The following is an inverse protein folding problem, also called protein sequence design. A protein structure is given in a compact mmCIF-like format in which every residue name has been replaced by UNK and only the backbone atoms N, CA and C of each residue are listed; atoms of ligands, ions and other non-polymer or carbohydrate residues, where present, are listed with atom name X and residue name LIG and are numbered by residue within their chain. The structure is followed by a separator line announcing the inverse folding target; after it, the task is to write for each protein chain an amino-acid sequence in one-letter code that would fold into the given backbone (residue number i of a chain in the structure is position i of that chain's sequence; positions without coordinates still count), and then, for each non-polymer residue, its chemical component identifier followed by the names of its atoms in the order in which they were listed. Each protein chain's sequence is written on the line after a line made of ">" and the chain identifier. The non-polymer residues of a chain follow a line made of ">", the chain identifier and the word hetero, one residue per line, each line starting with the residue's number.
data_IF_321969544978
#
_entry.id   IF_321969544978
#
_cell.length_a   1.000
_cell.length_b   1.000
_cell.length_c   1.000
_cell.angle_alpha   90.00
_cell.angle_beta   90.00
_cell.angle_gamma   90.00
#
_symmetry.space_group_name_H-M   'P 1'
#
loop_
_entity.id
_entity.type
_entity.pdbx_description
1 polymer ?
#
# COMPACT_ATOMS: atom_id res chain seq x y z
N UNK A 1 -22.38 1.99 -0.86
CA UNK A 1 -20.61 2.03 -1.55
C UNK A 1 -19.76 2.17 -0.53
N UNK A 2 -18.76 1.12 -0.07
CA UNK A 2 -17.44 1.44 0.94
C UNK A 2 -16.64 2.93 0.51
N UNK A 3 -16.58 3.68 0.95
CA UNK A 3 -15.20 5.03 0.67
C UNK A 3 -14.09 5.20 1.57
N UNK A 4 -13.15 5.14 1.18
CA UNK A 4 -12.43 6.06 2.42
C UNK A 4 -12.01 7.73 2.03
N UNK A 5 -12.04 8.30 3.20
CA UNK A 5 -11.74 9.40 3.45
C UNK A 5 -10.18 9.27 4.30
N UNK A 6 -8.97 10.07 4.00
CA UNK A 6 -7.80 10.43 4.26
C UNK A 6 -8.12 11.79 4.85
N UNK A 7 -7.81 11.82 6.68
CA UNK A 7 -7.90 13.49 6.92
C UNK A 7 -6.42 13.18 7.36
N UNK A 8 -5.67 14.38 7.70
CA UNK A 8 -4.72 14.63 8.69
C UNK A 8 -4.97 15.15 9.76
N UNK A 9 -3.93 13.55 11.05
CA UNK A 9 -4.59 13.96 11.94
C UNK A 9 -3.36 14.57 13.11
N UNK A 10 -3.49 15.38 14.29
CA UNK A 10 -3.05 15.89 15.08
C UNK A 10 -3.07 15.32 16.50
N UNK A 11 -1.95 14.32 16.33
CA UNK A 11 -2.00 13.46 17.90
C UNK A 11 -1.10 14.46 18.96
N UNK A 12 -1.29 14.84 19.82
CA UNK A 12 -0.61 15.65 21.30
C UNK A 12 0.68 15.02 21.03
N UNK A 13 1.13 14.97 22.26
CA UNK A 13 2.65 14.14 22.97
C UNK A 13 2.35 12.93 23.38
N UNK A 14 1.75 12.49 24.09
CA UNK A 14 1.03 11.66 24.98
C UNK A 14 0.64 10.59 24.11
N UNK A 15 -0.48 11.18 23.10
CA UNK A 15 -0.93 10.47 21.93
C UNK A 15 -0.25 9.53 21.56
N UNK A 16 0.94 10.96 20.74
CA UNK A 16 1.75 10.30 19.54
C UNK A 16 2.76 9.33 20.41
N UNK A 17 2.75 9.28 21.73
CA UNK A 17 4.12 8.32 22.56
C UNK A 17 3.02 6.63 22.70
N UNK A 18 1.86 6.79 23.07
CA UNK A 18 1.01 5.71 23.16
C UNK A 18 0.61 5.09 21.89
N UNK A 19 0.63 6.01 20.50
CA UNK A 19 0.43 5.07 19.13
C UNK A 19 1.79 4.72 18.59
N UNK A 20 2.67 5.44 19.47
CA UNK A 20 4.15 4.30 18.91
C UNK A 20 4.51 2.89 19.31
N UNK A 21 3.51 3.59 20.64
CA UNK A 21 3.84 2.08 21.84
C UNK A 21 3.13 1.12 20.84
N UNK A 22 1.80 1.06 20.16
CA UNK A 22 0.83 0.67 19.47
C UNK A 22 1.22 -0.30 18.47
N UNK A 23 2.18 0.94 17.71
CA UNK A 23 3.32 0.14 16.18
C UNK A 23 3.45 -0.90 16.57
N UNK A 24 4.66 -0.44 17.87
CA UNK A 24 5.60 -1.43 18.16
C UNK A 24 4.95 -2.66 18.65
N UNK A 25 3.93 -3.10 19.35
CA UNK A 25 3.86 -4.17 19.81
C UNK A 25 2.67 -4.82 18.98
N UNK A 26 2.44 -4.03 17.99
CA UNK A 26 2.03 -4.54 17.05
C UNK A 26 2.61 -5.18 16.07
N UNK A 27 3.56 -4.66 15.91
CA UNK A 27 4.81 -4.98 14.83
C UNK A 27 5.58 -6.08 15.44
N UNK A 28 5.81 -6.00 17.10
CA UNK A 28 6.28 -7.14 17.44
C UNK A 28 5.11 -8.60 17.58
N UNK A 29 4.15 -8.45 17.41
CA UNK A 29 3.28 -9.26 17.21
C UNK A 29 2.90 -10.23 16.01
N UNK A 30 2.87 -9.49 15.12
CA UNK A 30 3.07 -9.77 13.33
C UNK A 30 3.84 -10.30 13.01
N UNK A 31 5.13 -10.05 13.75
CA UNK A 31 6.29 -11.00 13.53
C UNK A 31 6.89 -12.30 14.35
N UNK A 32 5.80 -12.15 15.67
CA UNK A 32 5.74 -13.80 15.97
C UNK A 32 5.15 -14.34 15.70
N UNK A 33 4.00 -14.02 14.95
CA UNK A 33 3.18 -14.58 14.24
C UNK A 33 3.69 -15.46 12.64
N UNK A 34 4.25 -14.44 12.62
CA UNK A 34 5.08 -14.61 10.49
C UNK A 34 6.07 -15.63 10.81
N UNK A 35 6.80 -15.32 12.37
CA UNK A 35 7.97 -16.40 12.85
C UNK A 35 7.49 -18.09 13.02
N UNK A 36 6.10 -17.81 13.47
CA UNK A 36 5.20 -19.31 14.36
C UNK A 36 5.30 -19.69 12.67
N UNK A 37 4.74 -19.25 11.47
CA UNK A 37 4.40 -19.95 10.40
C UNK A 37 5.25 -20.59 9.57
N UNK A 38 6.26 -19.58 9.56
CA UNK A 38 7.63 -20.07 8.92
C UNK A 38 8.34 -21.01 9.59
N UNK A 39 8.55 -21.44 11.00
CA UNK A 39 8.99 -22.47 11.50
C UNK A 39 7.86 -23.78 10.83
N UNK A 40 6.69 -23.84 10.91
CA UNK A 40 5.54 -24.82 10.77
C UNK A 40 6.11 -24.72 9.28
N UNK A 41 5.98 -23.92 8.52
CA UNK A 41 6.20 -24.03 6.90
C UNK A 41 7.73 -24.61 6.60
N UNK A 42 8.27 -24.32 7.32
CA UNK A 42 9.86 -24.98 7.37
C UNK A 42 10.18 -26.57 7.90
N UNK A 43 9.19 -27.07 8.52
CA UNK A 43 9.34 -28.24 9.41
C UNK A 43 8.16 -29.04 8.12
N UNK A 44 7.40 -28.80 7.80
CA UNK A 44 6.58 -29.55 6.80
C UNK A 44 6.93 -29.38 5.40
N UNK A 45 7.93 -28.85 5.37
CA UNK A 45 8.52 -29.30 3.45
C UNK A 45 9.98 -30.03 3.94
N UNK A 46 10.35 -30.11 4.75
CA UNK A 46 11.57 -31.75 4.94
C UNK A 46 11.15 -32.55 4.02
N UNK A 47 12.25 -33.01 3.25
CA UNK A 47 12.15 -34.69 2.84
C UNK A 47 11.98 -35.20 3.90
N UNK A 48 11.90 -35.42 4.72
CA UNK A 48 11.62 -36.33 5.84
C UNK A 48 9.91 -36.60 5.61
N UNK A 49 9.60 -35.63 5.55
CA UNK A 49 7.77 -35.76 5.24
C UNK A 49 7.02 -36.69 4.31
N UNK A 50 8.09 -36.39 2.84
CA UNK A 50 7.91 -37.34 2.03
C UNK A 50 8.31 -38.56 1.83
N UNK A 51 9.16 -39.34 2.86
CA UNK A 51 9.57 -40.47 3.86
C UNK A 51 8.70 -41.37 3.52
N UNK A 52 8.18 -42.01 2.91
CA UNK A 52 7.29 -42.85 2.62
C UNK A 52 8.03 -44.63 4.14
N UNK A 53 8.96 -44.35 4.91
CA UNK A 53 9.12 -45.32 5.83
C UNK A 53 8.20 -44.65 6.96
N UNK A 54 7.63 -45.54 7.50
CA UNK A 54 6.61 -44.93 8.58
C UNK A 54 7.60 -44.51 10.40
N UNK A 55 8.33 -43.70 9.77
CA UNK A 55 8.44 -43.05 11.09
C UNK A 55 7.00 -41.73 11.42
N UNK A 56 6.62 -42.72 12.34
CA UNK A 56 5.22 -41.76 12.72
C UNK A 56 6.07 -40.60 13.49
N UNK A 57 6.66 -39.65 13.06
CA UNK A 57 6.94 -38.39 13.68
C UNK A 57 5.79 -37.99 14.41
N UNK A 58 5.74 -38.28 15.33
CA UNK A 58 4.67 -37.71 16.45
C UNK A 58 4.23 -35.99 16.38
N UNK A 59 3.44 -35.49 16.71
CA UNK A 59 3.33 -34.10 16.22
C UNK A 59 3.70 -33.13 15.29
N UNK A 60 3.47 -33.35 13.76
CA UNK A 60 3.51 -32.46 12.92
C UNK A 60 2.81 -31.75 13.19
N UNK A 61 2.66 -30.27 14.10
CA UNK A 61 2.23 -29.47 14.35
C UNK A 61 1.31 -28.70 13.05
N UNK A 62 -0.30 -28.47 13.71
CA UNK A 62 -1.41 -27.86 12.96
C UNK A 62 -0.64 -26.64 12.08
N UNK A 63 -1.15 -26.40 10.67
CA UNK A 63 -0.94 -25.09 10.36
C UNK A 63 -1.47 -24.10 10.81
N UNK A 64 -0.71 -23.00 11.38
CA UNK A 64 -1.17 -22.14 12.14
C UNK A 64 -1.85 -21.59 11.28
N UNK A 65 -3.46 -20.89 11.95
CA UNK A 65 -4.85 -20.34 11.44
C UNK A 65 -4.54 -18.83 12.03
N UNK A 66 -5.49 -18.17 11.30
CA UNK A 66 -5.86 -16.60 12.09
C UNK A 66 -6.56 -17.21 13.66
N UNK A 67 -6.72 -18.51 13.90
CA UNK A 67 -8.09 -18.53 15.46
C UNK A 67 -6.58 -18.85 16.19
N UNK A 68 -6.13 -19.81 15.77
CA UNK A 68 -5.47 -20.66 16.84
C UNK A 68 -4.09 -19.44 17.22
N UNK A 69 -3.82 -18.64 16.13
CA UNK A 69 -2.44 -17.82 16.63
C UNK A 69 -3.41 -16.56 17.68
N UNK A 70 -4.99 -16.15 17.48
CA UNK A 70 -6.05 -15.30 17.98
C UNK A 70 -5.54 -15.65 19.34
N UNK A 71 -6.02 -17.15 19.71
CA UNK A 71 -6.40 -17.92 20.87
C UNK A 71 -4.99 -17.48 22.08
N UNK A 72 -4.16 -16.89 21.55
CA UNK A 72 -2.81 -16.17 22.27
C UNK A 72 -2.72 -14.95 22.57
N UNK A 73 -3.50 -14.72 22.30
CA UNK A 73 -3.91 -13.11 22.99
C UNK A 73 -4.06 -13.04 24.43
N UNK A 74 -5.21 -13.30 24.78
CA UNK A 74 -5.64 -13.60 26.25
C UNK A 74 -3.98 -13.80 27.00
N UNK A 75 -3.43 -14.66 27.08
CA UNK A 75 -2.10 -15.19 27.57
C UNK A 75 -1.33 -13.95 27.66
N UNK A 76 -0.84 -13.72 26.38
CA UNK A 76 -0.43 -12.56 26.40
C UNK A 76 -0.70 -10.81 26.88
N UNK A 77 -1.50 -11.02 27.68
CA UNK A 77 -1.96 -9.97 28.36
C UNK A 77 -2.29 -10.50 29.94
N UNK A 78 -1.77 -11.19 30.13
CA UNK A 78 -1.76 -11.52 31.69
C UNK A 78 -0.22 -10.97 32.02
N UNK A 79 0.42 -11.01 31.08
CA UNK A 79 2.33 -10.27 32.01
C UNK A 79 2.56 -9.53 30.77
N UNK A 80 3.91 -8.76 31.15
CA UNK A 80 4.85 -7.94 30.31
C UNK A 80 5.58 -8.95 29.42
N UNK A 81 5.19 -8.93 28.20
CA UNK A 81 6.58 -9.67 27.19
C UNK A 81 8.05 -9.11 27.10
N UNK A 82 8.35 -9.85 27.70
CA UNK A 82 10.32 -9.27 27.08
C UNK A 82 10.60 -9.35 25.70
N UNK A 83 11.24 -8.55 25.11
CA UNK A 83 11.85 -8.70 23.76
C UNK A 83 13.34 -9.42 24.02
N UNK A 84 13.84 -10.43 23.67
CA UNK A 84 14.91 -11.29 23.71
C UNK A 84 15.79 -10.42 23.52
N UNK A 85 15.96 -9.96 22.24
CA UNK A 85 17.11 -9.07 22.27
C UNK A 85 17.55 -7.84 22.68
N UNK A 86 16.09 -7.25 22.89
CA UNK A 86 16.42 -5.62 23.44
C UNK A 86 16.30 -5.45 24.99
N UNK A 87 15.73 -6.47 25.89
CA UNK A 87 15.06 -6.21 26.96
C UNK A 87 13.54 -5.36 26.82
N UNK A 88 12.94 -5.03 25.99
CA UNK A 88 11.88 -4.37 25.65
C UNK A 88 11.00 -4.54 26.59
N UNK A 89 9.89 -4.34 27.38
CA UNK A 89 9.22 -4.91 28.17
C UNK A 89 7.28 -4.34 27.42
N UNK A 90 6.86 -5.33 26.82
CA UNK A 90 5.79 -4.85 25.94
C UNK A 90 4.85 -5.19 26.66
N UNK A 91 3.46 -4.02 27.00
CA UNK A 91 2.03 -4.31 27.43
C UNK A 91 1.17 -4.52 26.03
N UNK A 92 0.59 -5.92 26.03
CA UNK A 92 -0.59 -5.50 25.12
C UNK A 92 -1.60 -5.22 25.42
N UNK A 93 -2.14 -5.71 27.05
CA UNK A 93 -3.17 -4.82 27.61
C UNK A 93 -3.58 -3.45 27.05
N UNK A 94 -2.52 -2.24 26.93
CA UNK A 94 -2.54 -1.00 26.75
C UNK A 94 -3.31 -0.79 25.06
N UNK A 95 -3.13 -1.88 24.13
CA UNK A 95 -3.55 -1.62 22.57
C UNK A 95 -4.59 -2.04 22.54
N UNK A 96 -5.88 -1.66 21.97
CA UNK A 96 -7.03 -2.43 21.24
C UNK A 96 -6.78 -3.85 20.88
N UNK A 97 -8.17 -4.53 21.61
CA UNK A 97 -7.99 -6.36 21.00
C UNK A 97 -7.83 -6.49 19.57
N UNK A 98 -8.93 -5.46 18.92
CA UNK A 98 -9.66 -5.71 17.57
C UNK A 98 -7.96 -5.27 16.63
N UNK A 99 -7.07 -4.30 17.23
CA UNK A 99 -6.33 -3.90 17.10
C UNK A 99 -4.78 -5.06 16.42
N UNK A 100 -4.86 -5.78 17.67
CA UNK A 100 -4.02 -7.05 17.36
C UNK A 100 -4.22 -8.31 16.91
N UNK A 101 -5.68 -8.39 16.84
CA UNK A 101 -6.60 -9.14 16.07
C UNK A 101 -6.30 -8.99 14.17
N UNK A 102 -6.49 -7.95 14.16
CA UNK A 102 -5.68 -7.42 12.49
C UNK A 102 -4.66 -7.49 12.26
N UNK A 103 -3.62 -7.49 12.93
CA UNK A 103 -2.14 -7.62 12.99
C UNK A 103 -2.13 -9.26 12.98
N UNK A 104 -2.84 -9.91 13.48
CA UNK A 104 -2.98 -11.72 12.97
C UNK A 104 -3.63 -11.88 11.51
N UNK A 105 -4.62 -11.22 11.12
CA UNK A 105 -5.71 -11.10 10.12
C UNK A 105 -4.72 -10.73 9.17
N UNK A 106 -4.16 -10.10 8.91
CA UNK A 106 -2.76 -9.42 8.06
C UNK A 106 -1.73 -10.72 7.91
N UNK A 107 -1.10 -11.00 8.77
CA UNK A 107 0.01 -12.44 8.67
C UNK A 107 -1.07 -13.56 8.15
N UNK A 108 -2.24 -13.74 8.52
CA UNK A 108 -3.04 -14.96 7.74
C UNK A 108 -3.11 -14.74 6.24
N UNK A 109 -3.77 -13.76 6.04
CA UNK A 109 -3.53 -12.90 3.97
C UNK A 109 -2.76 -13.15 3.96
N UNK A 110 -1.60 -12.94 4.35
CA UNK A 110 -0.39 -12.34 3.52
C UNK A 110 0.32 -13.81 3.33
N UNK A 111 0.28 -15.14 4.27
CA UNK A 111 0.87 -16.09 3.96
C UNK A 111 -0.07 -16.96 3.22
N UNK A 112 -1.89 -16.87 3.44
CA UNK A 112 -2.54 -17.77 1.86
C UNK A 112 -2.41 -17.52 0.64
N UNK A 113 -1.97 -16.02 0.74
CA UNK A 113 -1.54 -15.59 -0.95
C UNK A 113 -0.56 -16.05 -1.33
N UNK A 114 0.56 -16.53 -0.07
CA UNK A 114 2.13 -17.19 -0.51
C UNK A 114 1.79 -18.14 -0.70
N UNK A 115 0.82 -19.26 -0.11
CA UNK A 115 0.59 -21.00 -0.45
C UNK A 115 0.08 -20.85 -1.47
N UNK A 116 -0.97 -20.48 -1.36
CA UNK A 116 -2.40 -20.42 -1.91
C UNK A 116 -2.29 -19.55 -3.69
N UNK A 117 -1.95 -18.44 -3.56
CA UNK A 117 -2.19 -17.48 -4.06
C UNK A 117 -3.76 -16.30 -4.08
N UNK A 118 -3.66 -15.65 -5.13
CA UNK A 118 -4.75 -14.63 -4.75
C UNK A 118 -6.18 -15.44 -5.48
N UNK A 119 -7.51 -14.37 -5.73
CA UNK A 119 -8.32 -15.25 -6.54
C UNK A 119 -8.32 -15.63 -7.94
N UNK A 120 -7.20 -14.67 -8.56
CA UNK A 120 -6.62 -15.47 -10.09
C UNK A 120 -5.30 -16.19 -9.92
N UNK A 121 -5.79 -17.12 -8.67
CA UNK A 121 -4.33 -18.06 -8.25
C UNK A 121 -2.62 -17.57 -8.69
N UNK A 122 -2.36 -16.30 -8.44
CA UNK A 122 -1.39 -15.79 -8.49
C UNK A 122 -0.20 -15.56 -7.32
N UNK A 123 0.07 -16.32 -7.35
CA UNK A 123 1.21 -16.40 -5.67
C UNK A 123 1.74 -15.34 -5.32
N UNK A 124 1.67 -15.00 -4.08
CA UNK A 124 2.45 -13.58 -3.62
C UNK A 124 3.95 -14.11 -3.18
N UNK A 125 5.14 -13.33 -3.34
CA UNK A 125 6.35 -14.01 -2.53
C UNK A 125 6.15 -14.22 -1.35
N UNK A 126 7.35 -14.47 -0.17
CA UNK A 126 7.26 -14.89 0.65
C UNK A 126 7.23 -14.03 1.52
N UNK A 127 5.95 -13.81 2.58
CA UNK A 127 6.00 -12.81 3.58
C UNK A 127 7.20 -11.80 4.09
N UNK A 128 7.62 -11.07 4.60
CA UNK A 128 8.48 -10.12 5.00
C UNK A 128 8.36 -9.43 6.49
N UNK A 129 9.17 -10.10 7.63
CA UNK A 129 9.34 -9.39 8.68
C UNK A 129 9.46 -7.91 8.58
N UNK A 130 8.87 -7.22 9.25
CA UNK A 130 8.33 -5.55 9.74
C UNK A 130 9.36 -5.02 10.19
N UNK A 131 10.25 -4.40 10.05
CA UNK A 131 10.95 -2.94 11.07
C UNK A 131 9.58 -2.21 11.17
N UNK A 132 10.50 -1.41 12.18
CA UNK A 132 9.78 -0.04 13.04
C UNK A 132 9.38 0.93 11.62
N UNK A 133 10.17 0.81 10.85
CA UNK A 133 10.07 1.93 9.83
C UNK A 133 9.39 1.72 8.59
N UNK A 134 8.78 0.29 8.36
CA UNK A 134 7.47 -0.32 8.03
C UNK A 134 6.64 -0.92 8.37
N UNK A 135 6.39 -0.77 9.49
CA UNK A 135 4.90 -1.22 10.21
C UNK A 135 4.55 0.31 11.21
N UNK A 136 3.37 0.64 10.26
CA UNK A 136 2.93 2.11 10.15
C UNK A 136 1.15 2.83 10.75
N UNK A 137 0.64 1.29 10.36
CA UNK A 137 -0.77 1.09 10.28
C UNK A 137 -1.48 0.46 11.09
N UNK A 138 -2.22 1.45 11.74
CA UNK A 138 -3.12 0.61 13.04
C UNK A 138 -4.16 0.95 12.47
N UNK A 139 -5.08 -0.08 12.51
CA UNK A 139 -6.42 -0.53 12.01
C UNK A 139 -7.08 -0.69 13.72
N UNK A 140 -8.49 0.35 13.68
CA UNK A 140 -9.37 0.79 14.57
C UNK A 140 -10.55 0.03 14.28
N UNK A 141 -11.16 -0.55 14.60
CA UNK A 141 -12.91 -0.92 14.36
C UNK A 141 -13.82 0.11 14.62
N UNK A 142 -14.74 0.09 13.76
CA UNK A 142 -15.86 1.41 14.06
C UNK A 142 -16.69 1.46 15.10
N UNK A 143 -16.91 0.02 15.80
CA UNK A 143 -16.91 0.19 17.37
C UNK A 143 -16.25 0.47 18.84
N UNK A 144 -15.37 0.85 18.02
CA UNK A 144 -13.60 1.48 19.16
C UNK A 144 -13.69 3.25 18.99
N UNK A 145 -14.28 3.58 18.08
CA UNK A 145 -14.33 4.96 17.80
C UNK A 145 -15.74 5.52 18.41
N UNK A 146 -15.74 6.60 18.75
CA UNK A 146 -16.53 7.64 18.65
C UNK A 146 -16.24 9.13 18.01
N UNK A 147 -17.31 9.40 17.22
CA UNK A 147 -16.81 10.50 16.24
C UNK A 147 -17.52 11.85 16.81
N UNK A 148 -16.94 13.03 17.08
CA UNK A 148 -17.80 14.21 17.06
C UNK A 148 -17.13 15.05 16.31
N UNK A 149 -18.08 15.95 15.58
CA UNK A 149 -17.71 16.99 15.08
C UNK A 149 -17.94 18.75 15.54
N UNK A 150 -17.13 18.83 15.85
CA UNK A 150 -17.40 20.77 16.16
C UNK A 150 -16.69 21.61 15.11
N UNK A 151 -17.69 22.51 14.52
CA UNK A 151 -17.43 23.75 13.35
C UNK A 151 -17.29 22.85 12.18
N UNK A 152 -17.29 23.67 11.34
CA UNK A 152 -16.60 23.11 9.77
C UNK A 152 -15.37 22.53 9.19
N UNK A 153 -14.39 22.78 10.43
CA UNK A 153 -12.92 22.38 10.17
C UNK A 153 -12.36 21.35 11.04
N UNK A 154 -13.10 20.48 11.94
CA UNK A 154 -12.52 19.92 12.86
C UNK A 154 -13.21 18.74 13.17
N UNK A 155 -12.72 17.42 13.41
CA UNK A 155 -13.67 16.14 13.54
C UNK A 155 -12.50 15.91 14.92
N UNK A 156 -12.88 15.57 15.90
CA UNK A 156 -12.51 15.05 17.56
C UNK A 156 -13.27 13.25 16.80
N UNK A 157 -12.00 12.35 17.57
CA UNK A 157 -11.69 11.19 17.29
C UNK A 157 -11.81 11.18 18.83
N UNK A 158 -12.82 10.04 19.79
CA UNK A 158 -12.60 9.26 20.83
C UNK A 158 -12.01 7.95 20.19
N UNK A 159 -11.14 7.47 20.66
CA UNK A 159 -10.68 6.32 20.32
C UNK A 159 -10.28 4.74 21.90
N UNK A 160 -10.94 4.08 21.63
CA UNK A 160 -10.75 2.84 22.95
C UNK A 160 -9.46 3.03 23.16
N UNK A 161 -8.71 3.04 24.64
CA UNK A 161 -7.43 3.18 25.09
C UNK A 161 -6.78 4.15 24.72
N UNK A 162 -7.14 4.70 23.70
CA UNK A 162 -6.64 6.35 23.95
C UNK A 162 -6.76 7.31 24.54
N UNK A 163 -6.35 7.99 24.99
CA UNK A 163 -6.49 9.28 26.47
C UNK A 163 -6.88 10.35 25.47
N UNK A 164 -7.74 10.84 25.52
CA UNK A 164 -8.34 12.28 25.16
C UNK A 164 -9.00 12.01 23.70
N UNK A 165 -9.31 13.11 23.11
CA UNK A 165 -9.68 13.04 21.82
C UNK A 165 -8.53 13.02 20.93
N UNK A 166 -8.72 12.78 19.89
CA UNK A 166 -7.84 13.18 18.72
C UNK A 166 -8.31 14.20 17.66
N UNK A 167 -7.81 14.95 17.30
CA UNK A 167 -7.83 15.98 16.76
C UNK A 167 -7.54 15.68 15.51
N UNK A 168 -8.39 16.04 14.30
CA UNK A 168 -8.45 15.66 13.00
C UNK A 168 -8.70 16.72 12.34
N UNK A 169 -7.88 16.78 11.00
CA UNK A 169 -8.75 18.52 9.73
C UNK A 169 -9.42 18.13 8.89
N UNK A 170 -10.85 18.72 8.77
CA UNK A 170 -11.51 18.00 8.24
C UNK A 170 -11.71 19.04 7.18
N UNK A 171 -10.82 18.48 6.22
CA UNK A 171 -10.83 19.36 4.41
C UNK A 171 -12.13 18.97 3.53
N UNK A 172 -12.53 18.26 3.91
CA UNK A 172 -13.62 17.40 2.97
C UNK A 172 -14.93 16.91 4.21
N UNK A 173 -16.05 17.32 4.13
CA UNK A 173 -17.04 16.91 5.16
C UNK A 173 -17.29 15.54 4.57
N UNK A 174 -17.69 14.92 5.92
CA UNK A 174 -18.26 13.47 5.68
C UNK A 174 -19.87 12.86 5.33
N UNK A 175 -19.82 12.81 4.55
CA UNK A 175 -21.70 12.23 4.06
C UNK A 175 -22.09 12.36 4.96
N UNK A 176 -23.53 12.76 5.05
CA UNK A 176 -24.47 12.05 5.81
C UNK A 176 -24.92 11.00 5.99
N UNK A 177 -25.24 10.54 7.16
CA UNK A 177 -25.97 9.49 6.97
C UNK A 177 -25.06 8.14 7.16
N UNK A 178 -23.63 8.16 6.95
CA UNK A 178 -22.62 7.04 6.54
C UNK A 178 -22.59 6.07 7.84
N UNK A 179 -21.80 5.24 7.66
CA UNK A 179 -21.55 3.88 8.73
C UNK A 179 -20.21 3.98 8.52
N UNK A 180 -19.71 4.45 9.70
CA UNK A 180 -18.27 3.95 10.18
C UNK A 180 -17.64 2.81 10.29
N UNK A 181 -17.02 2.02 9.09
CA UNK A 181 -16.59 0.51 9.58
C UNK A 181 -15.41 0.22 10.15
N UNK A 182 -14.41 1.00 10.13
CA UNK A 182 -13.17 1.23 10.47
C UNK A 182 -12.55 2.54 10.39
N UNK A 183 -11.13 2.74 11.18
CA UNK A 183 -10.26 3.87 10.82
C UNK A 183 -8.76 3.12 10.43
N UNK A 184 -8.12 3.80 9.94
CA UNK A 184 -6.66 3.28 9.96
C UNK A 184 -6.00 4.62 10.12
N UNK A 185 -5.24 4.20 11.48
CA UNK A 185 -4.27 5.17 11.96
C UNK A 185 -2.53 5.03 11.46
N UNK A 186 -2.46 6.44 10.52
CA UNK A 186 -0.98 6.02 9.58
C UNK A 186 0.22 7.01 9.80
N UNK A 187 1.11 6.43 10.10
CA UNK A 187 2.29 7.38 10.64
C UNK A 187 2.79 7.61 9.52
N UNK A 188 3.09 8.81 8.79
CA UNK A 188 3.84 9.03 7.49
C UNK A 188 5.29 10.16 7.86
N UNK A 189 5.62 10.32 7.00
CA UNK A 189 7.32 11.63 7.27
C UNK A 189 6.77 12.69 7.80
N UNK A 190 5.73 13.35 7.55
CA UNK A 190 5.13 14.12 8.07
C UNK A 190 4.59 14.41 8.70
N UNK A 191 3.88 13.38 9.66
CA UNK A 191 3.19 13.08 10.80
C UNK A 191 2.08 12.04 10.55
N UNK A 192 0.62 11.78 11.56
CA UNK A 192 -0.06 11.42 11.73
C UNK A 192 -1.12 11.60 10.65
N UNK A 193 -2.32 10.53 9.98
CA UNK A 193 -3.53 10.50 9.17
C UNK A 193 -4.17 9.32 9.67
N UNK A 194 -5.94 9.75 9.75
CA UNK A 194 -6.75 9.16 9.75
C UNK A 194 -7.06 8.75 8.78
N UNK A 195 -7.29 7.56 7.88
CA UNK A 195 -7.93 7.51 6.65
C UNK A 195 -9.54 6.52 7.71
N UNK A 196 -10.68 6.75 7.63
CA UNK A 196 -11.78 6.59 8.14
C UNK A 196 -12.50 5.82 6.94
N UNK A 197 -12.77 4.44 7.14
CA UNK A 197 -13.46 3.43 6.01
C UNK A 197 -15.15 3.74 6.29
N UNK A 198 -15.66 4.33 5.33
CA UNK A 198 -17.24 4.28 6.24
C UNK A 198 -17.86 3.58 4.54
N UNK A 199 -19.36 3.53 4.77
CA UNK A 199 -20.48 2.94 4.03
C UNK A 199 -21.46 4.01 4.42
N UNK A 200 -21.32 4.53 2.53
CA UNK A 200 -22.18 5.32 2.14
C UNK A 200 -23.08 4.68 1.40
N UNK A 201 -24.89 4.44 1.80
CA UNK A 201 -25.96 4.09 1.56
C UNK A 201 -26.49 4.74 0.25
N UNK A 202 -26.14 6.22 -0.05
CA UNK A 202 -26.31 7.10 -0.78
C UNK A 202 -25.57 7.06 -2.09
N UNK A 203 -24.94 6.32 -2.05
CA UNK A 203 -24.04 6.28 -3.72
C UNK A 203 -24.39 4.89 -4.07
N UNK A 204 -24.93 4.25 -5.22
CA UNK A 204 -25.70 3.49 -5.87
C UNK A 204 -24.33 2.60 -5.84
N UNK A 205 -24.38 0.89 -6.25
CA UNK A 205 -23.77 0.32 -6.42
C UNK A 205 -23.40 0.53 -8.45
N UNK A 206 -22.74 1.13 -8.55
CA UNK A 206 -22.39 1.07 -10.15
C UNK A 206 -22.36 -0.56 -10.87
N UNK A 207 -23.71 -0.56 -11.54
CA UNK A 207 -23.47 -1.64 -12.57
C UNK A 207 -22.16 -1.70 -13.98
N UNK A 208 -21.48 -2.08 -13.86
CA UNK A 208 -20.72 -2.00 -15.30
C UNK A 208 -21.07 -2.18 -16.41
N UNK A 209 -22.11 -3.49 -16.21
CA UNK A 209 -22.39 -4.41 -17.62
C UNK A 209 -23.75 -3.40 -18.09
N UNK A 210 -24.08 -2.39 -17.79
CA UNK A 210 -25.57 -1.51 -17.79
C UNK A 210 -24.89 -0.71 -19.19
N UNK A 211 -23.78 -0.03 -19.42
CA UNK A 211 -23.57 0.78 -20.48
C UNK A 211 -22.82 0.06 -21.67
N UNK A 212 -23.35 -0.04 -22.88
CA UNK A 212 -22.96 -0.29 -23.78
C UNK A 212 -22.05 0.56 -24.41
N UNK A 213 -20.70 0.35 -25.16
CA UNK A 213 -19.99 0.67 -25.72
C UNK A 213 -19.88 1.25 -27.18
N UNK A 214 -20.37 2.25 -27.35
CA UNK A 214 -20.77 3.15 -28.81
C UNK A 214 -19.42 4.01 -29.04
N UNK A 215 -19.41 4.15 -30.69
CA UNK A 215 -18.43 5.33 -30.92
C UNK A 215 -18.55 6.73 -30.28
N UNK A 216 -20.00 7.24 -29.98
CA UNK A 216 -20.16 8.27 -29.38
C UNK A 216 -19.76 8.05 -28.01
N UNK A 217 -20.51 7.50 -27.57
CA UNK A 217 -19.84 6.91 -25.73
C UNK A 217 -18.73 6.96 -25.39
N UNK A 218 -17.48 6.14 -26.25
CA UNK A 218 -16.46 5.73 -25.92
C UNK A 218 -15.10 6.65 -25.76
N UNK A 219 -14.41 6.93 -25.39
CA UNK A 219 -12.96 7.28 -25.25
C UNK A 219 -11.70 6.46 -25.56
N UNK A 220 -10.76 6.29 -26.23
CA UNK A 220 -9.41 5.89 -26.62
C UNK A 220 -8.66 6.57 -25.87
N UNK A 221 -7.77 5.72 -25.15
CA UNK A 221 -6.50 6.42 -24.38
C UNK A 221 -5.37 5.62 -24.35
N UNK A 222 -4.32 6.37 -25.44
CA UNK A 222 -2.85 5.83 -24.79
C UNK A 222 -2.15 6.83 -23.84
N UNK A 223 -1.22 5.91 -23.59
CA UNK A 223 -0.50 6.22 -22.35
C UNK A 223 0.76 6.46 -22.77
N UNK A 224 1.47 7.86 -23.44
CA UNK A 224 1.87 8.57 -24.01
C UNK A 224 3.35 8.58 -22.40
N UNK A 225 4.99 8.32 -23.08
CA UNK A 225 6.02 8.63 -22.28
C UNK A 225 6.38 9.72 -23.02
N UNK A 226 5.96 10.77 -23.22
CA UNK A 226 6.44 11.63 -23.93
C UNK A 226 7.29 12.63 -22.80
N UNK A 227 7.85 14.03 -23.32
CA UNK A 227 8.71 14.99 -22.60
C UNK A 227 7.16 15.59 -22.05
N UNK A 228 6.33 16.39 -22.99
CA UNK A 228 5.19 17.57 -22.75
C UNK A 228 3.77 16.15 -22.44
N UNK A 229 3.89 15.07 -23.08
CA UNK A 229 2.25 14.70 -23.21
C UNK A 229 2.18 13.08 -21.78
N UNK A 230 1.21 12.90 -21.12
CA UNK A 230 1.02 11.97 -20.28
C UNK A 230 -0.02 10.82 -20.89
N UNK A 231 -1.12 11.64 -21.74
CA UNK A 231 -2.09 10.82 -22.51
C UNK A 231 -2.38 11.10 -23.86
N UNK A 232 -2.74 10.10 -25.01
CA UNK A 232 -3.46 10.98 -25.84
C UNK A 232 -4.67 10.55 -26.31
N UNK A 233 -5.26 10.77 -26.55
CA UNK A 233 -6.75 10.22 -26.85
C UNK A 233 -7.53 10.08 -28.05
N UNK A 234 -8.16 9.21 -28.53
CA UNK A 234 -8.64 8.74 -29.76
C UNK A 234 -9.41 10.02 -30.40
N UNK A 235 -9.68 10.95 -29.83
CA UNK A 235 -10.21 12.58 -30.61
C UNK A 235 -9.23 13.71 -30.71
N UNK A 236 -7.86 12.78 -30.54
CA UNK A 236 -6.70 14.00 -30.78
C UNK A 236 -6.19 14.99 -29.45
N UNK A 237 -6.90 14.63 -28.28
CA UNK A 237 -6.05 15.87 -27.19
C UNK A 237 -5.42 14.77 -26.28
N UNK A 238 -4.06 16.05 -26.15
CA UNK A 238 -3.09 15.41 -25.39
C UNK A 238 -3.12 15.90 -24.18
N UNK A 239 -2.94 15.07 -23.10
CA UNK A 239 -3.05 15.62 -21.70
C UNK A 239 -1.63 15.69 -21.18
N UNK A 240 -0.94 16.74 -19.74
CA UNK A 240 0.19 17.30 -20.23
C UNK A 240 1.11 16.18 -18.99
N UNK A 241 2.07 15.94 -19.24
CA UNK A 241 3.09 15.30 -18.42
C UNK A 241 3.53 15.78 -16.99
N UNK A 242 3.23 15.72 -15.51
CA UNK A 242 3.70 16.30 -14.54
C UNK A 242 5.04 16.03 -14.31
N UNK A 243 6.25 15.08 -14.54
CA UNK A 243 7.37 14.09 -14.32
C UNK A 243 7.77 14.92 -13.14
N UNK A 244 7.38 14.80 -11.58
CA UNK A 244 7.33 15.57 -10.31
C UNK A 244 8.96 14.50 -9.81
N UNK A 245 9.23 13.14 -9.95
CA UNK A 245 10.38 12.82 -9.47
C UNK A 245 11.48 13.65 -10.42
N UNK A 246 11.34 13.26 -11.14
CA UNK A 246 12.33 14.05 -12.08
C UNK A 246 12.76 15.37 -11.85
N UNK A 247 11.66 16.50 -11.55
CA UNK A 247 11.68 17.74 -11.35
C UNK A 247 12.75 17.64 -9.67
N UNK A 248 12.40 16.91 -8.73
CA UNK A 248 12.67 16.62 -7.59
C UNK A 248 14.38 15.54 -7.95
N UNK A 249 14.85 15.21 -8.91
CA UNK A 249 15.87 14.03 -8.72
C UNK A 249 16.89 14.55 -7.91
N UNK A 250 17.61 16.06 -8.72
CA UNK A 250 18.32 16.30 -7.93
C UNK A 250 18.64 16.24 -6.48
N UNK A 251 17.52 17.02 -6.34
CA UNK A 251 17.50 17.18 -4.67
C UNK A 251 17.32 15.79 -3.65
N UNK A 252 16.80 14.84 -3.97
CA UNK A 252 16.90 13.20 -3.81
C UNK A 252 17.67 12.80 -3.46
N UNK A 253 18.93 13.03 -4.79
CA UNK A 253 20.20 12.39 -4.76
C UNK A 253 21.36 13.29 -3.64
N UNK A 254 21.20 14.88 -3.48
CA UNK A 254 21.90 15.16 -2.60
C UNK A 254 21.14 14.98 -0.91
N UNK A 255 20.29 14.90 -0.69
CA UNK A 255 19.90 14.51 0.24
C UNK A 255 19.86 13.18 0.81
N UNK A 256 20.38 12.31 -0.18
CA UNK A 256 20.37 10.89 -0.16
C UNK A 256 22.54 10.59 0.07
N UNK A 257 23.61 11.65 -0.79
CA UNK A 257 24.27 11.31 -0.60
C UNK A 257 24.83 11.88 1.30
N UNK A 258 24.01 13.29 1.31
CA UNK A 258 24.23 13.66 3.15
C UNK A 258 23.98 12.51 3.94
N UNK A 259 22.88 11.73 3.73
CA UNK A 259 22.64 11.18 4.68
C UNK A 259 23.70 9.85 4.70
N UNK A 260 24.29 8.82 4.05
CA UNK A 260 24.69 8.39 3.51
C UNK A 260 26.50 8.64 4.69
N UNK A 261 26.70 9.83 4.14
CA UNK A 261 28.24 10.28 4.93
C UNK A 261 27.67 10.25 6.66
N UNK A 262 26.18 10.39 7.01
CA UNK A 262 25.85 10.17 8.79
C UNK A 262 26.06 9.05 9.46
N UNK A 263 26.74 8.64 10.52
CA UNK A 263 26.24 7.22 11.45
C UNK A 263 25.00 7.01 11.38
N UNK A 264 25.07 5.39 10.78
CA UNK A 264 23.86 4.71 11.17
C UNK A 264 23.03 5.31 12.47
N UNK A 265 22.37 5.49 12.46
CA UNK A 265 21.26 5.09 14.33
C UNK A 265 21.74 6.76 14.64
N UNK A 266 22.19 7.97 14.17
CA UNK A 266 22.65 9.34 14.32
C UNK A 266 21.26 10.18 14.50
N UNK A 267 21.39 10.82 15.21
CA UNK A 267 20.08 12.29 15.18
C UNK A 267 20.07 12.54 13.84
N UNK A 268 21.24 13.41 13.43
CA UNK A 268 21.13 13.96 12.07
C UNK A 268 21.36 12.57 10.59
N UNK A 269 21.44 11.69 11.04
CA UNK A 269 21.05 10.89 9.89
C UNK A 269 19.65 10.66 9.89
N UNK A 270 18.52 9.72 10.96
CA UNK A 270 17.28 10.80 11.34
C UNK A 270 16.25 11.77 10.93
N UNK A 271 17.29 12.99 10.95
CA UNK A 271 16.54 14.42 10.07
C UNK A 271 16.92 13.81 8.50
N UNK A 272 17.87 13.49 8.42
CA UNK A 272 17.91 13.60 7.13
C UNK A 272 17.28 12.62 6.09
N UNK A 273 16.53 11.58 6.62
CA UNK A 273 16.05 10.31 6.26
C UNK A 273 14.42 11.19 6.18
N UNK A 274 14.16 11.71 7.43
CA UNK A 274 12.89 12.55 7.49
C UNK A 274 12.38 13.44 5.84
N UNK A 275 13.83 14.33 5.87
CA UNK A 275 13.60 14.86 5.09
C UNK A 275 13.51 14.65 3.70
N UNK A 276 14.14 13.27 3.23
CA UNK A 276 13.91 12.73 2.00
C UNK A 276 12.43 11.60 1.86
N UNK A 277 11.48 11.62 3.11
CA UNK A 277 11.04 10.61 3.15
C UNK A 277 9.68 11.95 2.81
N UNK A 278 9.81 13.26 3.26
CA UNK A 278 9.00 14.05 3.25
C UNK A 278 8.73 14.73 1.04
N UNK A 279 10.13 14.08 0.93
CA UNK A 279 10.43 14.92 -0.76
C UNK A 279 9.41 13.67 -1.22
N UNK A 280 10.05 12.88 -1.01
CA UNK A 280 9.26 11.27 -1.77
C UNK A 280 7.71 11.65 -1.82
N UNK A 281 7.57 12.24 -0.34
CA UNK A 281 5.80 12.35 0.02
C UNK A 281 5.29 13.14 -0.67
N UNK A 282 5.89 14.23 -1.17
CA UNK A 282 5.58 15.27 -1.91
C UNK A 282 5.09 15.27 -3.47
N UNK A 283 6.01 13.92 -3.93
CA UNK A 283 6.03 13.56 -5.30
C UNK A 283 4.76 12.61 -5.59
N UNK A 284 4.80 12.10 -4.32
CA UNK A 284 3.85 11.44 -4.70
C UNK A 284 2.51 11.62 -4.23
N UNK A 285 2.32 12.60 -3.55
CA UNK A 285 1.14 13.98 -3.18
C UNK A 285 0.73 14.21 -4.99
N UNK A 286 1.98 14.89 -5.61
CA UNK A 286 1.59 15.53 -6.59
C UNK A 286 0.83 14.69 -7.97
N UNK A 287 1.74 13.46 -8.21
CA UNK A 287 1.50 12.48 -8.59
C UNK A 287 -0.35 12.20 -8.86
N UNK A 288 -0.69 11.87 -7.61
CA UNK A 288 -1.88 11.37 -7.14
C UNK A 288 -3.22 12.72 -7.40
N UNK A 289 -2.85 13.78 -7.15
CA UNK A 289 -3.34 15.18 -7.32
C UNK A 289 -3.51 15.64 -9.41
N UNK A 290 -2.27 14.94 -9.84
CA UNK A 290 -2.77 14.59 -10.86
C UNK A 290 -3.20 13.84 -11.81
N UNK A 291 -3.08 12.70 -11.50
CA UNK A 291 -4.21 11.89 -11.72
C UNK A 291 -5.59 12.20 -11.72
N UNK A 292 -5.95 12.92 -10.27
CA UNK A 292 -6.78 13.09 -10.05
C UNK A 292 -7.77 13.95 -10.89
N UNK A 293 -6.74 15.37 -11.50
CA UNK A 293 -7.05 16.56 -12.44
C UNK A 293 -7.02 15.87 -13.78
N UNK A 294 -6.57 14.44 -14.44
CA UNK A 294 -6.86 13.70 -15.71
C UNK A 294 -7.80 13.02 -15.32
N UNK A 295 -7.98 12.59 -14.55
CA UNK A 295 -9.37 11.72 -14.66
C UNK A 295 -10.78 12.61 -14.52
N UNK A 296 -10.38 14.20 -13.54
CA UNK A 296 -11.68 15.31 -14.42
C UNK A 296 -11.80 15.30 -15.37
N UNK A 297 -10.53 15.40 -15.99
CA UNK A 297 -10.65 16.28 -17.59
C UNK A 297 -11.45 15.37 -18.53
N UNK A 298 -10.75 14.30 -18.09
CA UNK A 298 -11.64 12.80 -18.73
C UNK A 298 -13.30 12.86 -18.77
N UNK A 299 -13.57 12.50 -17.74
CA UNK A 299 -14.94 12.31 -16.86
C UNK A 299 -16.20 13.64 -17.45
N UNK A 300 -15.40 15.11 -17.73
CA UNK A 300 -16.03 16.01 -18.28
C UNK A 300 -16.01 16.23 -20.00
N UNK A 301 -15.97 15.41 -20.72
CA UNK A 301 -15.53 14.85 -21.99
C UNK A 301 -17.14 14.42 -21.79
N UNK A 302 -17.93 14.50 -21.21
CA UNK A 302 -19.14 13.40 -21.31
C UNK A 302 -19.27 11.73 -21.68
N UNK A 303 -17.72 11.34 -22.06
CA UNK A 303 -18.10 10.09 -22.23
C UNK A 303 -18.47 9.01 -21.12
N UNK A 304 -18.73 7.88 -21.00
CA UNK A 304 -19.23 6.77 -20.46
C UNK A 304 -18.57 5.82 -20.52
N UNK A 305 -17.33 5.36 -21.38
CA UNK A 305 -16.45 4.36 -21.44
C UNK A 305 -15.30 5.30 -22.15
N UNK A 306 -14.38 4.50 -20.68
CA UNK A 306 -12.84 4.61 -21.37
C UNK A 306 -11.96 3.53 -21.80
N UNK A 307 -11.16 3.10 -23.02
CA UNK A 307 -10.48 2.55 -23.53
C UNK A 307 -9.38 2.44 -23.04
N UNK A 308 -8.47 1.63 -22.78
CA UNK A 308 -6.96 1.68 -22.68
C UNK A 308 -6.14 0.65 -22.85
N UNK A 309 -5.16 0.65 -23.61
CA UNK A 309 -4.19 -0.96 -23.43
C UNK A 309 -3.74 -1.71 -22.23
N UNK A 310 -3.65 -2.59 -22.10
CA UNK A 310 -3.49 -3.41 -20.77
C UNK A 310 -2.31 -2.92 -20.61
N UNK A 311 -1.36 -2.21 -19.83
CA UNK A 311 0.15 -1.82 -19.77
C UNK A 311 0.33 -3.31 -18.65
N UNK A 312 1.17 -4.17 -19.10
CA UNK A 312 2.12 -5.23 -18.82
C UNK A 312 3.36 -3.93 -18.06
N UNK A 313 3.44 -3.04 -16.91
CA UNK A 313 4.23 -1.91 -16.40
C UNK A 313 5.78 -3.03 -15.68
N UNK A 314 5.26 -4.17 -15.06
CA UNK A 314 5.87 -5.03 -14.67
C UNK A 314 7.04 -5.90 -15.58
N UNK A 315 6.55 -6.32 -16.26
CA UNK A 315 7.27 -6.80 -17.57
C UNK A 315 8.21 -5.54 -18.63
N UNK A 316 7.74 -4.72 -18.74
CA UNK A 316 8.08 -3.60 -19.33
C UNK A 316 9.12 -3.15 -18.28
N UNK A 317 9.19 -2.62 -17.25
CA UNK A 317 10.19 -2.49 -16.17
C UNK A 317 11.42 -3.64 -16.00
N UNK A 318 11.07 -4.69 -16.31
CA UNK A 318 12.54 -5.30 -16.18
C UNK A 318 13.76 -4.97 -16.39
N UNK A 319 14.56 -5.70 -16.17
CA UNK A 319 16.00 -5.19 -16.40
C UNK A 319 16.59 -6.55 -17.45
N UNK A 320 17.23 -5.63 -18.51
CA UNK A 320 17.81 -6.31 -19.13
C UNK A 320 18.87 -7.85 -18.87
N UNK A 321 18.94 -8.73 -19.64
CA UNK A 321 19.76 -9.97 -18.88
C UNK A 321 21.13 -9.32 -19.37
N UNK A 322 22.34 -10.06 -18.52
CA UNK A 322 23.39 -9.87 -18.68
C UNK A 322 23.97 -10.60 -19.88
N UNK A 323 24.67 -10.15 -20.60
CA UNK A 323 25.51 -10.68 -21.88
C UNK A 323 26.71 -10.39 -21.94
N UNK A 324 27.52 -11.77 -21.97
CA UNK A 324 28.96 -11.98 -22.01
C UNK A 324 29.19 -12.18 -23.71
N UNK A 325 30.58 -12.29 -23.69
CA UNK A 325 31.12 -12.98 -24.90
C UNK A 325 31.30 -14.09 -24.44
N UNK A 326 32.33 -14.54 -25.58
CA UNK A 326 32.77 -16.18 -25.61
C UNK A 326 34.00 -16.57 -24.33
N UNK A 327 34.50 -15.58 -23.91
CA UNK A 327 35.35 -15.23 -23.00
C UNK A 327 34.88 -15.01 -21.34
N UNK A 328 33.74 -15.04 -21.50
CA UNK A 328 33.18 -15.07 -20.49
C UNK A 328 32.73 -13.55 -19.59
N UNK A 329 33.13 -12.47 -20.67
CA UNK A 329 33.27 -11.16 -20.10
C UNK A 329 32.23 -10.28 -20.25
N UNK A 330 31.71 -9.09 -19.54
CA UNK A 330 30.30 -9.02 -19.46
C UNK A 330 30.20 -8.10 -20.49
N UNK A 331 29.19 -7.65 -21.64
CA UNK A 331 28.98 -6.99 -22.88
C UNK A 331 27.94 -5.93 -22.54
N UNK A 332 28.29 -4.76 -23.25
CA UNK A 332 27.06 -3.43 -23.01
C UNK A 332 25.57 -4.02 -22.86
N UNK A 333 24.69 -4.03 -22.63
CA UNK A 333 23.63 -4.87 -22.57
C UNK A 333 22.29 -3.51 -22.40
N UNK A 334 22.55 -2.32 -22.65
CA UNK A 334 21.74 -1.45 -22.44
C UNK A 334 20.81 -0.94 -21.14
N UNK A 335 21.27 -1.32 -20.05
CA UNK A 335 20.80 -1.10 -19.08
C UNK A 335 20.93 0.19 -18.30
N UNK A 336 21.49 1.19 -18.55
CA UNK A 336 21.44 2.32 -18.10
C UNK A 336 20.23 3.05 -18.79
N UNK A 337 20.25 3.38 -20.41
CA UNK A 337 19.10 3.74 -20.60
C UNK A 337 17.71 2.92 -20.56
N UNK A 338 17.61 2.09 -19.80
CA UNK A 338 16.55 1.20 -19.44
C UNK A 338 16.07 1.69 -18.17
N UNK A 339 17.23 1.66 -16.97
CA UNK A 339 17.08 2.29 -15.86
C UNK A 339 16.66 3.84 -16.00
N UNK A 340 16.99 4.32 -16.93
CA UNK A 340 16.32 5.75 -17.45
C UNK A 340 15.06 5.68 -18.04
N UNK A 341 14.28 4.87 -18.76
CA UNK A 341 13.22 4.47 -19.29
C UNK A 341 12.40 4.01 -17.69
N UNK A 342 12.41 3.48 -17.32
CA UNK A 342 12.07 2.84 -16.09
C UNK A 342 11.85 3.74 -14.88
N UNK A 343 12.72 4.74 -14.83
CA UNK A 343 12.08 5.95 -13.73
C UNK A 343 10.99 6.37 -14.68
N UNK A 344 11.00 7.20 -15.93
CA UNK A 344 9.79 7.44 -16.92
C UNK A 344 8.99 7.00 -16.00
N UNK A 345 8.61 6.15 -16.55
CA UNK A 345 7.43 4.84 -16.11
C UNK A 345 7.24 4.47 -14.74
N UNK A 346 8.10 4.96 -13.86
CA UNK A 346 7.94 5.08 -12.26
C UNK A 346 7.01 6.30 -11.66
N UNK A 347 7.47 7.67 -12.95
CA UNK A 347 7.23 9.10 -12.51
C UNK A 347 5.54 8.99 -13.00
N UNK A 348 5.83 8.79 -14.49
CA UNK A 348 4.13 8.66 -14.86
C UNK A 348 2.72 7.98 -13.89
N UNK A 349 3.53 6.73 -13.65
CA UNK A 349 2.47 6.41 -12.54
C UNK A 349 0.72 6.13 -13.19
N UNK A 350 1.00 5.26 -14.29
CA UNK A 350 0.04 4.78 -14.84
C UNK A 350 -1.12 4.03 -14.25
N UNK A 351 -0.15 3.07 -13.68
CA UNK A 351 -0.59 2.08 -13.02
C UNK A 351 -1.43 2.37 -11.91
N UNK A 352 -0.96 3.18 -10.91
CA UNK A 352 -2.10 4.34 -10.17
C UNK A 352 -3.25 4.98 -10.80
N UNK A 353 -3.26 5.77 -12.10
CA UNK A 353 -3.97 6.46 -12.66
C UNK A 353 -5.34 5.39 -12.76
N UNK A 354 -4.70 4.10 -13.88
CA UNK A 354 -5.44 3.38 -14.21
C UNK A 354 -6.62 2.74 -13.39
N UNK A 355 -5.72 1.91 -12.45
CA UNK A 355 -6.60 1.16 -11.58
C UNK A 355 -7.03 1.38 -9.99
N UNK A 356 -6.28 3.04 -9.90
CA UNK A 356 -6.95 3.63 -8.44
C UNK A 356 -7.40 4.56 -8.72
N UNK A 357 -7.87 5.15 -10.20
CA UNK A 357 -8.68 6.83 -9.88
C UNK A 357 -9.40 6.84 -11.10
N UNK A 358 -9.51 6.14 -12.07
CA UNK A 358 -10.56 5.71 -12.89
C UNK A 358 -11.78 4.82 -12.85
N UNK A 359 -11.18 3.73 -11.68
CA UNK A 359 -12.19 2.44 -11.21
C UNK A 359 -11.80 1.65 -11.88
N UNK A 360 -11.59 1.26 -13.02
CA UNK A 360 -10.95 0.29 -14.39
C UNK A 360 -10.25 -0.44 -13.41
N UNK A 361 -10.75 -1.57 -13.25
CA UNK A 361 -10.45 -3.01 -13.20
C UNK A 361 -9.79 -3.26 -14.63
N UNK A 362 -8.49 -3.92 -14.74
CA UNK A 362 -8.41 -4.33 -16.23
C UNK A 362 -9.10 -5.67 -16.53
N UNK A 363 -10.13 -5.46 -17.40
CA UNK A 363 -10.53 -6.54 -18.47
C UNK A 363 -9.62 -6.36 -19.24
N UNK A 364 -9.25 -7.07 -19.62
CA UNK A 364 -8.57 -7.62 -20.73
C UNK A 364 -9.61 -7.69 -22.39
N UNK A 365 -10.01 -6.65 -23.08
CA UNK A 365 -10.12 -7.06 -23.66
C UNK A 365 -9.14 -7.30 -25.01
N UNK A 366 -8.77 -8.02 -25.02
CA UNK A 366 -7.57 -8.40 -26.32
C UNK A 366 -9.19 -8.51 -27.55
N UNK A 367 -9.09 -7.28 -27.44
CA UNK A 367 -9.77 -7.25 -29.26
C UNK A 367 -8.78 -5.91 -30.32
N UNK A 368 -8.03 -6.59 -31.03
CA UNK A 368 -7.77 -6.54 -32.00
C UNK A 368 -7.28 -4.90 -32.44
N UNK A 369 -6.48 -4.30 -31.91
CA UNK A 369 -5.87 -3.61 -32.20
C UNK A 369 -4.56 -3.39 -33.24
N UNK A 370 -5.11 -4.47 -33.83
CA UNK A 370 -3.70 -4.54 -34.98
C UNK A 370 -5.00 -4.00 -36.75
N UNK A 371 -5.77 -3.69 -36.49
CA UNK A 371 -6.36 -2.84 -37.91
C UNK A 371 -7.10 -1.66 -37.62
N UNK A 372 -6.45 -0.59 -36.33
CA UNK A 372 -6.54 0.62 -36.52
C UNK A 372 -5.03 1.77 -36.82
N UNK A 373 -4.13 0.80 -37.17
CA UNK A 373 -2.97 1.81 -37.47
C UNK A 373 -2.41 1.76 -38.95
N UNK A 374 -3.76 1.20 -39.94
CA UNK A 374 -3.75 1.96 -41.18
C UNK A 374 -4.52 2.83 -41.69
N UNK A 375 -4.23 3.95 -41.19
CA UNK A 375 -4.50 5.12 -42.26
C UNK A 375 -3.42 6.54 -41.89
#
# INVERSE_FOLDING_TARGET
>A
MLLNYQYRAYPNTNQKEQLNRWLRISQYWYNKQLGDRFDWWQNNRCDVNSCSLTCSLPDLRENPDFYSQKKQLPILKEDLVTVQHSGELLDFTSVPSQTLQDASKRVDLAFKRFLQGDSNGKRSGKPRFKNSARYRTLTIEGQAITVETTGKDWLFLSVSKLKGWLKVRLHRPLPIGFILKNMLLTKKSDGWYATICLEDPSVPVFNRYVVAATWENTLGMDAVLHEQDYLATSEGTKLPSLKSFRKSQKRLAALSRRKEKKRKGSRSRRKLAKRQGREHQRIARARIDHAFKTAHELVRTGKKVFIHEDLNLKALSKRNKAKQDEDGKFLPNGQAAKSGLNKSWADAAFGQFFTGKLGLKPRTFRAAFSSFLDF
#
